data_IF_369902035029
#
_entry.id   IF_369902035029
#
_cell.length_a   1.000
_cell.length_b   1.000
_cell.length_c   1.000
_cell.angle_alpha   90.00
_cell.angle_beta   90.00
_cell.angle_gamma   90.00
#
_symmetry.space_group_name_H-M   'P 1'
#
loop_
_entity.id
_entity.type
_entity.pdbx_description
1 polymer ?
#
# COMPACT_ATOMS: atom_id res chain seq x y z
N UNK A 1 -5.58 6.69 14.00
CA UNK A 1 -6.02 6.33 12.73
C UNK A 1 -5.13 4.72 12.73
N UNK A 2 -6.67 3.73 13.82
CA UNK A 2 -5.87 2.64 14.52
C UNK A 2 -6.38 1.67 12.97
N UNK A 3 -5.18 1.77 12.32
CA UNK A 3 -5.36 0.55 10.88
C UNK A 3 -4.82 -1.32 11.06
N UNK A 4 -5.63 -1.99 11.06
CA UNK A 4 -5.33 -3.05 11.05
C UNK A 4 -4.45 -3.90 10.09
N UNK A 5 -3.08 -4.12 10.37
CA UNK A 5 -2.53 -5.19 9.16
C UNK A 5 -3.26 -6.67 9.18
N UNK A 6 -3.16 -7.16 7.72
CA UNK A 6 -2.83 -8.45 7.69
C UNK A 6 -2.67 -9.39 6.65
N UNK A 7 -2.78 -10.58 6.16
CA UNK A 7 -2.49 -10.90 5.37
C UNK A 7 -0.84 -11.07 5.06
N UNK A 8 0.04 -11.23 6.51
CA UNK A 8 1.52 -10.90 6.22
C UNK A 8 1.92 -9.98 5.86
N UNK A 9 0.78 -9.06 6.89
CA UNK A 9 1.12 -7.22 6.70
C UNK A 9 1.27 -6.82 5.15
N UNK A 10 0.51 -7.25 4.20
CA UNK A 10 0.34 -6.84 2.77
C UNK A 10 -0.72 -6.09 2.49
N UNK A 11 -1.58 -6.39 3.32
CA UNK A 11 -2.89 -5.46 3.90
C UNK A 11 -3.40 -5.20 4.81
N UNK A 12 -4.68 -4.14 4.65
CA UNK A 12 -4.93 -3.09 5.59
C UNK A 12 -6.53 -3.50 5.32
N UNK A 13 -6.88 -3.98 7.21
CA UNK A 13 -8.31 -3.91 6.82
C UNK A 13 -8.65 -2.28 6.59
N UNK A 14 -10.24 -2.09 5.92
CA UNK A 14 -10.78 -1.32 6.15
C UNK A 14 -11.95 -0.74 7.13
N UNK A 15 -12.35 0.59 7.27
CA UNK A 15 -13.09 0.70 8.75
C UNK A 15 -13.80 2.06 8.00
N UNK A 16 -15.10 1.62 7.80
CA UNK A 16 -16.04 3.09 7.80
C UNK A 16 -15.79 4.00 8.72
N UNK A 17 -16.83 4.92 8.38
CA UNK A 17 -16.88 6.39 9.18
C UNK A 17 -17.30 6.28 10.48
N UNK A 18 -17.63 5.19 10.97
CA UNK A 18 -18.47 4.73 12.42
C UNK A 18 -17.01 3.97 13.11
N UNK A 19 -15.86 4.00 12.17
CA UNK A 19 -14.47 2.72 12.68
C UNK A 19 -15.14 1.52 12.69
N UNK A 20 -15.70 0.90 12.05
CA UNK A 20 -16.17 -0.45 12.17
C UNK A 20 -15.95 -0.80 10.86
N UNK A 21 -15.20 -2.19 11.11
CA UNK A 21 -14.70 -2.86 10.24
C UNK A 21 -15.68 -3.16 8.73
N UNK A 22 -15.40 -2.79 7.67
CA UNK A 22 -16.46 -2.57 6.63
C UNK A 22 -16.52 -3.97 5.54
N UNK A 23 -15.84 -4.73 5.89
CA UNK A 23 -15.48 -6.28 5.26
C UNK A 23 -14.39 -6.20 3.92
N UNK A 24 -13.97 -4.89 4.22
CA UNK A 24 -13.06 -5.13 3.01
C UNK A 24 -11.63 -4.88 3.12
N UNK A 25 -10.31 -4.88 2.33
CA UNK A 25 -8.95 -4.48 2.71
C UNK A 25 -8.65 -3.98 1.31
N UNK A 26 -7.77 -3.26 1.88
CA UNK A 26 -6.87 -2.53 1.29
C UNK A 26 -5.24 -3.13 0.64
N UNK A 27 -4.55 -3.42 -0.32
CA UNK A 27 -3.53 -3.87 -0.58
C UNK A 27 -2.86 -3.06 -1.81
N UNK A 28 -1.90 -2.64 -1.89
CA UNK A 28 -0.92 -1.43 -2.54
C UNK A 28 0.29 -2.56 -3.68
N UNK A 29 0.02 -2.56 -4.87
CA UNK A 29 0.86 -3.71 -5.63
C UNK A 29 2.07 -2.90 -6.13
N UNK A 30 3.00 -3.04 -6.00
CA UNK A 30 4.13 -3.00 -7.37
C UNK A 30 3.61 -3.18 -8.86
N UNK A 31 3.72 -2.42 -9.72
CA UNK A 31 3.34 -2.30 -10.87
C UNK A 31 4.37 -3.35 -11.67
N UNK A 32 5.62 -3.21 -11.58
CA UNK A 32 6.93 -3.40 -12.30
C UNK A 32 7.00 -4.76 -12.22
N UNK A 33 6.74 -5.41 -11.10
CA UNK A 33 6.40 -6.89 -10.44
C UNK A 33 5.59 -7.41 -10.43
N UNK A 34 4.27 -6.91 -9.67
CA UNK A 34 3.24 -7.38 -9.61
C UNK A 34 3.00 -8.41 -8.25
N UNK A 35 3.82 -7.45 -7.42
CA UNK A 35 4.02 -7.89 -5.61
C UNK A 35 3.14 -7.09 -5.41
N UNK A 36 2.70 -7.49 -3.79
CA UNK A 36 2.26 -7.09 -2.82
C UNK A 36 3.34 -6.34 -1.93
N UNK A 37 2.89 -4.75 -1.91
CA UNK A 37 3.61 -3.79 -1.03
C UNK A 37 3.31 -4.73 0.28
N UNK A 38 4.56 -5.28 1.57
CA UNK A 38 4.81 -5.05 2.85
C UNK A 38 4.57 -3.78 3.69
N UNK A 39 3.51 -3.65 4.30
CA UNK A 39 3.77 -2.34 5.17
C UNK A 39 4.80 -2.63 6.18
N UNK A 40 5.53 -1.35 6.37
CA UNK A 40 6.70 -1.30 7.54
C UNK A 40 7.85 -1.90 7.17
N UNK A 41 7.96 -2.38 6.17
CA UNK A 41 8.84 -2.98 5.63
C UNK A 41 9.92 -2.31 4.74
N UNK A 42 11.29 -2.51 4.76
CA UNK A 42 12.10 -1.47 3.53
C UNK A 42 12.30 -2.15 2.64
N UNK A 43 11.99 -1.24 1.19
CA UNK A 43 12.08 -2.19 0.02
C UNK A 43 13.20 -1.17 -0.59
N UNK A 44 14.28 -1.47 -1.66
CA UNK A 44 14.90 -1.42 -2.33
C UNK A 44 14.59 -0.47 -3.45
N UNK A 45 14.85 0.90 -3.69
CA UNK A 45 13.70 1.45 -4.86
C UNK A 45 14.98 1.44 -6.28
N UNK A 46 16.97 1.19 -5.80
CA UNK A 46 17.35 1.32 -7.25
C UNK A 46 18.34 2.83 -7.00
N UNK A 47 19.12 2.54 -7.33
CA UNK A 47 20.28 3.27 -7.98
C UNK A 47 20.32 4.56 -8.53
N UNK A 48 20.46 6.28 -7.96
CA UNK A 48 20.19 6.95 -8.99
C UNK A 48 21.45 7.20 -9.30
N UNK A 49 22.00 6.87 -10.45
CA UNK A 49 23.25 7.75 -11.50
C UNK A 49 23.42 9.25 -11.71
N UNK A 50 23.92 9.89 -11.73
CA UNK A 50 24.24 11.15 -11.85
C UNK A 50 25.34 11.50 -13.63
N UNK A 51 25.54 10.53 -14.19
CA UNK A 51 26.24 10.70 -15.21
C UNK A 51 25.35 11.35 -16.51
N UNK A 52 26.61 11.84 -17.39
CA UNK A 52 25.56 12.97 -18.72
C UNK A 52 24.49 11.84 -19.31
N UNK A 53 24.45 10.50 -19.24
CA UNK A 53 23.64 9.59 -19.74
C UNK A 53 22.45 9.68 -19.32
N UNK A 54 22.39 9.32 -17.78
CA UNK A 54 21.33 8.80 -16.85
C UNK A 54 20.45 9.83 -16.26
N UNK A 55 19.04 9.42 -16.53
CA UNK A 55 18.05 10.41 -16.46
C UNK A 55 17.70 11.04 -15.21
N UNK A 56 18.64 11.06 -14.39
CA UNK A 56 18.53 11.44 -12.77
C UNK A 56 17.79 10.95 -11.78
N UNK A 57 16.59 9.99 -12.45
CA UNK A 57 15.75 10.04 -11.66
C UNK A 57 15.25 8.58 -11.98
N UNK A 58 14.39 7.69 -10.26
CA UNK A 58 13.48 6.75 -10.33
C UNK A 58 12.58 6.67 -10.17
N UNK A 59 11.43 6.30 -11.01
CA UNK A 59 10.04 6.30 -10.47
C UNK A 59 9.90 4.59 -10.43
N UNK A 60 9.04 4.49 -9.55
CA UNK A 60 8.08 3.27 -9.14
C UNK A 60 6.42 3.97 -8.78
N UNK A 61 6.27 2.76 -9.90
CA UNK A 61 4.15 2.57 -10.22
C UNK A 61 3.37 2.28 -8.91
N UNK A 62 2.94 1.97 -8.31
CA UNK A 62 1.74 1.29 -7.31
C UNK A 62 0.79 1.46 -7.69
N UNK A 63 -0.41 0.18 -7.50
CA UNK A 63 -1.57 0.14 -7.70
C UNK A 63 -2.24 -0.18 -6.16
N UNK A 64 -3.03 0.80 -5.99
CA UNK A 64 -3.97 0.40 -4.68
C UNK A 64 -5.39 -0.56 -5.26
N UNK A 65 -5.62 -1.85 -4.53
CA UNK A 65 -6.84 -2.32 -4.94
C UNK A 65 -7.57 -2.95 -3.93
N UNK A 66 -8.89 -2.57 -3.26
CA UNK A 66 -9.58 -2.54 -2.60
C UNK A 66 -10.69 -3.68 -2.77
N UNK A 67 -10.35 -5.15 -1.85
CA UNK A 67 -11.15 -6.39 -2.47
C UNK A 67 -11.87 -6.39 -1.27
N UNK A 68 -13.08 -7.35 -1.23
CA UNK A 68 -14.17 -7.79 -0.11
C UNK A 68 -13.29 -9.10 0.33
N UNK A 69 -13.03 -9.35 1.83
CA UNK A 69 -12.86 -10.14 2.08
C UNK A 69 -13.69 -11.29 2.46
N UNK A 70 -13.39 -12.12 2.33
CA UNK A 70 -14.29 -13.58 2.36
C UNK A 70 -14.68 -13.77 3.45
N UNK A 71 -15.75 -14.21 3.41
CA UNK A 71 -16.72 -14.15 4.78
C UNK A 71 -16.87 -13.41 5.60
N UNK A 72 -16.35 -12.25 5.38
CA UNK A 72 -16.82 -10.92 6.01
C UNK A 72 -18.02 -10.54 5.47
N UNK A 73 -19.20 -9.81 6.51
CA UNK A 73 -20.09 -8.69 6.48
C UNK A 73 -19.47 -7.73 5.40
N UNK A 74 -19.89 -7.17 4.74
CA UNK A 74 -19.88 -5.83 3.90
C UNK A 74 -20.85 -4.69 4.57
N UNK A 75 -20.48 -4.09 5.38
CA UNK A 75 -21.04 -2.75 5.67
C UNK A 75 -20.23 -1.16 4.92
N UNK A 76 -21.88 -1.12 4.70
CA UNK A 76 -22.13 0.64 3.66
C UNK A 76 -21.56 1.49 4.32
N UNK A 77 -21.11 2.39 3.91
CA UNK A 77 -20.85 4.00 4.66
C UNK A 77 -19.36 4.52 3.70
N UNK A 78 -18.89 5.63 3.73
CA UNK A 78 -18.24 5.73 3.16
C UNK A 78 -16.56 5.44 4.08
N UNK A 79 -15.44 5.26 3.45
CA UNK A 79 -14.32 4.71 4.01
C UNK A 79 -12.76 5.80 3.24
N UNK A 80 -11.63 5.61 4.03
CA UNK A 80 -10.86 6.37 3.73
C UNK A 80 -9.34 5.82 4.47
N UNK A 81 -8.06 5.62 3.74
CA UNK A 81 -7.24 5.47 4.40
C UNK A 81 -6.20 6.46 3.80
N UNK A 82 -5.37 6.47 4.89
CA UNK A 82 -4.00 6.72 4.51
C UNK A 82 -2.63 6.34 4.76
N UNK A 83 -2.18 6.49 3.65
CA UNK A 83 -0.52 5.99 3.62
C UNK A 83 0.74 7.03 3.98
N UNK A 84 1.69 6.98 4.78
CA UNK A 84 2.94 7.14 4.33
C UNK A 84 3.95 6.85 3.58
N UNK A 85 4.91 7.57 2.51
CA UNK A 85 5.97 6.81 2.31
C UNK A 85 6.79 7.56 2.16
N UNK A 86 8.08 6.58 3.21
CA UNK A 86 9.41 7.12 3.94
C UNK A 86 10.33 7.25 2.46
N UNK A 87 11.05 8.23 2.34
CA UNK A 87 12.29 7.38 1.00
C UNK A 87 13.72 8.04 1.53
N UNK A 88 14.59 7.25 2.02
CA UNK A 88 16.03 7.64 2.69
C UNK A 88 16.98 7.57 1.35
N UNK A 89 17.84 8.00 1.23
CA UNK A 89 18.90 8.12 0.75
C UNK A 89 20.41 7.99 1.99
N UNK A 90 21.55 6.79 1.05
CA UNK A 90 22.54 6.86 2.04
C UNK A 90 23.56 7.89 1.16
#
# INVERSE_FOLDING_TARGET
NDLTLADADSTVILKNNKQENNGFRLSVIDVDNNTPVKFNMKTDMGSIHLDNGAGGKIIKQYKAKVEAIPGAVIKTGAFSAAMTVIVTYN
#
